data_IF_044626461377
#
_entry.id   IF_044626461377
#
_cell.length_a   1.000
_cell.length_b   1.000
_cell.length_c   1.000
_cell.angle_alpha   90.00
_cell.angle_beta   90.00
_cell.angle_gamma   90.00
#
_symmetry.space_group_name_H-M   'P 1'
#
loop_
_entity.id
_entity.type
_entity.pdbx_description
1 polymer ?
#
# COMPACT_ATOMS: atom_id res chain seq x y z
N UNK A 1 9.04 -27.66 -12.61
CA UNK A 1 7.40 -27.26 -12.05
C UNK A 1 6.75 -28.64 -11.23
N UNK A 2 7.28 -29.22 -10.67
CA UNK A 2 7.38 -30.56 -9.95
C UNK A 2 6.05 -29.96 -8.56
N UNK A 3 6.88 -29.34 -8.06
CA UNK A 3 6.43 -28.92 -6.50
C UNK A 3 5.28 -27.85 -6.79
N UNK A 4 4.86 -26.83 -7.78
CA UNK A 4 3.77 -25.90 -7.97
C UNK A 4 2.45 -27.13 -7.81
N UNK A 5 2.78 -28.15 -9.16
CA UNK A 5 1.61 -28.91 -9.11
C UNK A 5 1.29 -29.77 -8.47
N UNK A 6 2.55 -30.44 -7.84
CA UNK A 6 1.85 -31.02 -6.04
C UNK A 6 0.82 -30.26 -5.29
N UNK A 7 1.56 -28.72 -5.07
CA UNK A 7 0.47 -28.20 -4.16
C UNK A 7 -1.18 -27.43 -4.60
N UNK A 8 -0.78 -27.86 -5.80
CA UNK A 8 -1.80 -27.41 -6.41
C UNK A 8 -3.13 -28.35 -6.73
N UNK A 9 -2.40 -29.65 -7.10
CA UNK A 9 -3.30 -31.06 -7.44
C UNK A 9 -3.60 -32.14 -6.22
N UNK A 10 -2.70 -32.16 -5.69
CA UNK A 10 -2.81 -33.18 -4.34
C UNK A 10 -3.75 -32.89 -3.27
N UNK A 11 -4.82 -33.64 -3.66
CA UNK A 11 -5.70 -33.22 -2.08
C UNK A 11 -5.43 -32.85 -0.88
N UNK A 12 -4.07 -33.58 -0.78
CA UNK A 12 -3.69 -33.62 0.59
C UNK A 12 -3.09 -32.54 1.28
N UNK A 13 -2.69 -32.11 0.27
CA UNK A 13 -1.36 -30.83 0.52
C UNK A 13 -2.02 -29.96 -0.03
N UNK A 14 -3.32 -29.31 -0.68
CA UNK A 14 -3.62 -28.36 -1.56
C UNK A 14 -4.09 -27.50 -0.95
N UNK A 15 -3.23 -26.50 -1.59
CA UNK A 15 -3.60 -24.69 -1.09
C UNK A 15 -4.66 -24.01 -2.20
N UNK A 16 -5.68 -24.24 -1.41
CA UNK A 16 -6.98 -23.44 -2.05
C UNK A 16 -6.84 -21.65 -1.83
N UNK A 17 -7.01 -21.70 -2.67
CA UNK A 17 -6.94 -19.98 -2.43
C UNK A 17 -8.13 -19.13 -2.39
N UNK A 18 -9.29 -19.80 -2.06
CA UNK A 18 -10.50 -19.79 -2.11
C UNK A 18 -11.31 -18.21 -1.32
N UNK A 19 -10.02 -18.05 -0.38
CA UNK A 19 -10.22 -16.75 -0.26
C UNK A 19 -9.91 -15.62 -0.29
N UNK A 20 -8.75 -15.32 -0.92
CA UNK A 20 -7.95 -14.66 -1.60
C UNK A 20 -8.49 -13.70 -2.13
N UNK A 21 -9.82 -13.33 -2.98
CA UNK A 21 -10.68 -12.09 -3.07
C UNK A 21 -11.97 -12.04 -2.08
N UNK A 22 -11.35 -12.50 -1.20
CA UNK A 22 -12.39 -12.32 0.32
C UNK A 22 -11.37 -11.23 0.92
N UNK A 23 -11.33 -10.12 0.89
CA UNK A 23 -10.92 -9.28 1.33
C UNK A 23 -11.00 -9.27 2.76
N UNK A 24 -10.10 -9.33 3.86
CA UNK A 24 -10.26 -9.59 5.13
C UNK A 24 -11.56 -8.59 5.66
N UNK A 25 -12.86 -9.09 5.49
CA UNK A 25 -13.90 -8.64 5.60
C UNK A 25 -13.66 -7.55 6.90
N UNK A 26 -13.03 -7.79 7.81
CA UNK A 26 -12.59 -7.56 9.42
C UNK A 26 -11.39 -6.42 9.73
N UNK A 27 -11.02 -6.64 8.48
CA UNK A 27 -9.37 -5.57 8.40
C UNK A 27 -9.45 -4.35 7.88
N UNK A 28 -10.89 -3.42 8.53
CA UNK A 28 -11.13 -2.43 8.07
C UNK A 28 -10.48 -1.38 8.76
N UNK A 29 -9.60 -1.68 10.28
CA UNK A 29 -8.64 -1.22 11.06
C UNK A 29 -7.45 -1.08 10.49
N UNK A 30 -6.60 -2.20 9.71
CA UNK A 30 -5.56 -2.36 8.52
C UNK A 30 -5.73 -0.93 7.70
N UNK A 31 -6.95 -1.53 6.91
CA UNK A 31 -7.42 -0.94 5.60
C UNK A 31 -7.51 0.94 6.02
N UNK A 32 -7.56 1.40 7.03
CA UNK A 32 -7.54 3.21 7.90
C UNK A 32 -6.67 3.24 8.02
N UNK A 33 -5.14 2.60 8.94
CA UNK A 33 -3.97 2.85 9.16
C UNK A 33 -2.98 3.31 7.77
N UNK A 34 -3.45 2.07 6.95
CA UNK A 34 -2.71 2.24 5.28
C UNK A 34 -2.97 3.52 4.71
N UNK A 35 -4.51 3.70 4.61
CA UNK A 35 -4.63 5.14 3.52
C UNK A 35 -4.80 6.48 4.87
N UNK A 36 -4.63 6.04 6.20
CA UNK A 36 -4.16 7.64 6.95
C UNK A 36 -3.15 7.55 7.44
N UNK A 37 -1.71 6.81 6.69
CA UNK A 37 -0.48 7.17 7.27
C UNK A 37 0.12 8.15 7.50
N UNK A 38 0.73 8.65 8.65
CA UNK A 38 0.79 9.93 9.16
C UNK A 38 1.91 10.45 7.86
N UNK A 39 2.46 9.98 7.73
CA UNK A 39 3.03 11.03 6.32
C UNK A 39 2.28 11.60 5.39
N UNK A 40 1.23 10.51 5.41
CA UNK A 40 0.53 10.81 3.97
C UNK A 40 -0.80 11.79 4.57
N UNK A 41 -1.24 12.19 5.55
CA UNK A 41 -1.55 12.86 6.32
C UNK A 41 -0.98 14.25 6.27
N UNK A 42 -0.03 14.39 6.76
CA UNK A 42 1.11 15.32 6.63
C UNK A 42 1.23 16.12 4.73
N UNK A 43 1.73 15.28 4.15
CA UNK A 43 1.73 15.59 3.01
C UNK A 43 0.80 16.38 1.83
N UNK A 44 -0.62 15.73 2.73
CA UNK A 44 -1.78 15.92 1.69
C UNK A 44 -1.83 17.62 1.58
N UNK A 45 -1.69 18.13 2.62
CA UNK A 45 -1.85 19.67 2.52
C UNK A 45 -0.71 20.41 1.81
N UNK A 46 -0.11 20.08 1.65
CA UNK A 46 1.86 20.73 1.13
C UNK A 46 2.01 20.65 -0.59
N UNK A 47 2.41 21.92 -0.86
CA UNK A 47 3.01 21.87 -2.15
C UNK A 47 3.69 20.78 -2.48
N UNK A 48 3.91 19.81 -3.31
CA UNK A 48 4.96 18.96 -3.95
C UNK A 48 6.37 19.82 -3.62
N UNK A 49 6.98 20.06 -3.58
CA UNK A 49 8.17 20.73 -3.45
C UNK A 49 9.48 20.12 -2.85
N UNK A 50 10.93 19.62 -3.52
CA UNK A 50 11.50 18.65 -3.13
C UNK A 50 12.44 20.00 -2.30
N UNK A 51 12.92 20.95 -2.59
CA UNK A 51 13.22 21.81 -1.47
C UNK A 51 13.19 23.20 -1.14
N UNK A 52 11.66 23.28 -0.51
CA UNK A 52 11.03 24.61 -0.32
C UNK A 52 11.11 25.96 -0.25
N UNK A 53 12.44 26.61 0.70
CA UNK A 53 13.20 27.35 0.89
C UNK A 53 13.94 27.39 -0.45
N UNK A 54 14.51 26.99 -1.12
CA UNK A 54 15.42 27.27 -2.44
C UNK A 54 15.03 27.72 -3.77
N UNK A 55 13.87 26.86 -3.90
CA UNK A 55 12.37 27.46 -4.68
C UNK A 55 11.46 29.09 -4.27
N UNK A 56 11.38 28.73 -2.95
CA UNK A 56 11.09 30.58 -2.61
C UNK A 56 12.10 31.29 -2.93
N UNK A 57 13.60 30.99 -2.45
CA UNK A 57 14.34 32.10 -3.07
C UNK A 57 14.41 32.71 -4.32
N UNK A 58 14.38 31.35 -4.95
CA UNK A 58 14.29 32.09 -6.88
C UNK A 58 13.56 32.30 -7.61
N UNK A 59 11.96 32.07 -7.05
CA UNK A 59 10.46 31.91 -7.88
C UNK A 59 9.46 33.05 -7.29
N UNK A 60 10.13 33.81 -5.38
CA UNK A 60 9.21 34.42 -4.65
C UNK A 60 10.39 36.05 -5.53
N UNK A 61 9.68 37.03 -5.96
CA UNK A 61 9.80 38.45 -6.26
C UNK A 61 9.20 39.01 -5.14
N UNK A 62 10.28 39.83 -4.71
CA UNK A 62 9.69 40.83 -3.69
C UNK A 62 8.49 41.59 -4.12
#
# INVERSE_FOLDING_TARGET
MQLVRNISTNPEVRVTKEHRTAGILENFEEGQRYSQHGLRKFVRGRSPQIMPSINGFFSDPE
#
